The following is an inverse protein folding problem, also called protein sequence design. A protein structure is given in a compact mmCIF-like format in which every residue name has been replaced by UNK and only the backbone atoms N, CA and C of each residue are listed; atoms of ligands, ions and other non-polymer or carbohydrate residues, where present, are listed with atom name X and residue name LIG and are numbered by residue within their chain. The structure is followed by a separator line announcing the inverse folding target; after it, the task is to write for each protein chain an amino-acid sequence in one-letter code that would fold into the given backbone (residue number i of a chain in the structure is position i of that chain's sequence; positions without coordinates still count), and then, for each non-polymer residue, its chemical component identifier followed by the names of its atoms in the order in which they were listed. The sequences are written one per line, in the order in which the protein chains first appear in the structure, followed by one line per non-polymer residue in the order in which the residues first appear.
data_IF_410936352262
#
_entry.id   IF_410936352262
#
_cell.length_a   1.000
_cell.length_b   1.000
_cell.length_c   1.000
_cell.angle_alpha   90.00
_cell.angle_beta   90.00
_cell.angle_gamma   90.00
#
_symmetry.space_group_name_H-M   'P 1'
#
loop_
_entity.id
_entity.type
_entity.pdbx_description
1 polymer ?
#
# COMPACT_ATOMS: atom_id res chain seq x y z
N UNK A 1 -14.88 49.80 63.29
CA UNK A 1 -13.57 48.94 63.97
C UNK A 1 -12.93 49.06 62.09
N UNK A 2 -11.92 49.90 62.17
CA UNK A 2 -10.32 49.63 62.81
C UNK A 2 -10.11 48.14 61.70
N UNK A 3 -8.50 47.94 60.82
CA UNK A 3 -7.36 48.94 60.47
C UNK A 3 -7.03 48.24 59.27
N UNK A 4 -6.62 48.59 58.19
CA UNK A 4 -5.23 49.44 57.98
C UNK A 4 -3.96 47.93 57.97
N UNK A 5 -3.36 48.19 56.25
CA UNK A 5 -2.19 47.79 56.32
C UNK A 5 -1.14 46.42 55.81
N UNK A 6 -1.27 46.50 54.46
CA UNK A 6 -0.25 46.17 53.46
C UNK A 6 0.78 44.59 53.83
N UNK A 7 0.88 44.03 52.99
CA UNK A 7 2.59 43.61 52.45
C UNK A 7 1.93 42.76 51.75
N UNK A 8 3.45 42.68 50.85
CA UNK A 8 3.76 42.06 48.96
C UNK A 8 3.90 41.05 49.16
N UNK A 9 4.15 39.85 48.29
CA UNK A 9 5.19 39.25 47.82
C UNK A 9 4.51 37.89 46.15
N UNK A 10 4.79 38.50 45.14
CA UNK A 10 4.89 37.04 44.30
C UNK A 10 4.32 36.42 43.88
N UNK A 11 3.68 35.80 42.45
CA UNK A 11 4.45 34.90 41.60
C UNK A 11 4.12 35.11 40.19
N UNK A 12 4.28 35.34 39.29
CA UNK A 12 4.34 34.76 37.84
C UNK A 12 3.91 33.89 37.36
N UNK A 13 2.80 33.79 36.43
CA UNK A 13 2.11 32.66 35.71
C UNK A 13 1.78 33.35 34.56
N UNK A 14 2.61 33.86 33.73
CA UNK A 14 2.51 33.85 32.13
C UNK A 14 1.66 32.45 31.06
N UNK A 15 0.60 32.89 31.60
CA UNK A 15 -0.02 31.93 30.10
C UNK A 15 0.20 32.22 28.44
N UNK A 16 1.31 30.85 28.35
CA UNK A 16 1.59 30.47 26.91
C UNK A 16 0.96 30.26 26.37
N UNK A 17 -0.32 30.92 25.78
CA UNK A 17 -1.26 29.97 24.70
C UNK A 17 -0.01 29.78 23.44
N UNK A 18 -0.40 28.65 23.38
CA UNK A 18 0.48 27.74 22.00
C UNK A 18 -1.07 27.26 21.05
N UNK A 19 -1.58 28.42 20.51
CA UNK A 19 -2.26 28.07 19.15
C UNK A 19 -1.40 27.50 17.77
N UNK A 20 -1.17 26.54 17.74
CA UNK A 20 -0.95 25.84 16.88
C UNK A 20 -1.98 26.29 15.32
N UNK A 21 -1.52 27.30 14.69
CA UNK A 21 -2.03 27.18 13.45
C UNK A 21 -1.43 26.51 12.88
N UNK A 22 -1.80 25.63 11.93
CA UNK A 22 -1.30 25.19 10.30
C UNK A 22 -0.84 26.26 9.29
N UNK A 23 -0.23 26.48 9.44
CA UNK A 23 0.47 27.62 7.92
C UNK A 23 -0.68 27.19 7.09
N UNK A 24 -1.64 27.75 6.44
CA UNK A 24 -2.25 27.92 4.83
C UNK A 24 -1.24 28.57 3.98
N UNK A 25 -0.51 28.36 3.11
CA UNK A 25 0.58 28.62 2.17
C UNK A 25 -1.08 28.88 1.20
N UNK A 26 -0.96 30.43 1.07
CA UNK A 26 -1.34 31.71 0.01
C UNK A 26 -0.36 32.71 -0.49
N UNK A 27 0.38 32.87 -0.64
CA UNK A 27 1.06 34.03 -1.14
C UNK A 27 0.55 35.11 -2.50
N UNK A 28 0.33 36.05 -2.25
CA UNK A 28 0.86 37.23 -3.05
C UNK A 28 0.24 38.12 -2.29
N UNK A 29 1.93 39.26 -1.81
CA UNK A 29 2.09 40.66 -1.89
C UNK A 29 3.13 40.75 -2.02
N UNK A 30 4.59 41.69 -2.37
CA UNK A 30 6.05 41.39 -3.26
C UNK A 30 7.00 41.76 -1.70
N UNK A 31 7.73 41.64 -1.25
CA UNK A 31 8.63 41.58 -0.32
C UNK A 31 9.46 39.90 -0.21
N UNK A 32 10.88 41.12 0.15
CA UNK A 32 11.64 39.91 -0.25
C UNK A 32 12.43 38.53 0.02
N UNK A 33 12.80 37.65 -1.11
CA UNK A 33 13.72 36.61 -1.10
C UNK A 33 13.54 36.12 0.29
N UNK A 34 12.66 35.16 1.03
CA UNK A 34 12.64 33.98 2.19
C UNK A 34 13.71 33.19 1.44
N UNK A 35 14.86 32.85 2.07
CA UNK A 35 15.66 32.00 1.62
C UNK A 35 15.49 30.57 1.39
N UNK A 36 15.65 30.16 0.31
CA UNK A 36 15.16 28.49 -0.05
C UNK A 36 15.65 27.89 0.71
N UNK A 37 14.73 27.21 1.21
CA UNK A 37 14.88 25.70 2.04
C UNK A 37 15.85 24.82 1.48
N UNK A 38 17.05 24.50 1.59
CA UNK A 38 17.92 23.30 0.64
C UNK A 38 16.87 22.41 -0.25
N UNK A 39 16.87 22.35 -1.14
CA UNK A 39 16.04 21.18 -1.88
C UNK A 39 16.42 19.52 -1.11
N UNK A 40 15.06 19.03 -1.10
CA UNK A 40 15.81 17.60 -0.25
C UNK A 40 16.46 16.91 -1.44
N UNK A 41 17.36 15.87 -1.74
CA UNK A 41 17.68 15.27 -2.06
C UNK A 41 17.15 13.79 -2.27
N UNK A 42 16.21 13.65 -3.31
CA UNK A 42 15.69 12.54 -3.33
C UNK A 42 16.56 11.29 -3.58
N UNK A 43 16.30 10.35 -2.40
CA UNK A 43 17.31 9.59 -2.87
C UNK A 43 16.82 8.12 -3.65
N UNK A 44 18.22 7.45 -4.45
CA UNK A 44 18.08 6.74 -6.26
C UNK A 44 17.64 5.85 -6.03
N UNK A 45 16.80 5.33 -4.30
CA UNK A 45 15.31 3.62 -4.38
C UNK A 45 14.52 3.86 -3.96
N UNK A 46 14.18 5.19 -3.81
CA UNK A 46 13.05 5.86 -3.79
C UNK A 46 12.21 6.27 -5.02
N UNK A 47 10.73 5.77 -4.97
CA UNK A 47 9.96 6.49 -6.43
C UNK A 47 9.50 7.52 -6.14
N UNK A 48 8.78 8.64 -6.81
CA UNK A 48 8.68 9.52 -6.88
C UNK A 48 9.54 10.65 -6.93
N UNK A 49 9.75 11.77 -7.41
CA UNK A 49 10.85 13.33 -7.59
C UNK A 49 10.18 14.73 -6.19
N UNK A 50 9.63 14.30 -5.47
CA UNK A 50 8.56 15.23 -4.63
C UNK A 50 9.20 14.86 -3.27
N UNK A 51 9.20 16.07 -2.29
CA UNK A 51 9.49 15.99 -1.25
C UNK A 51 8.73 14.94 -0.20
N UNK A 52 10.05 13.71 0.30
CA UNK A 52 9.52 12.68 1.03
C UNK A 52 8.87 12.62 2.30
N UNK A 53 9.27 13.90 2.78
CA UNK A 53 9.14 14.20 4.36
C UNK A 53 8.05 13.85 5.16
N UNK A 54 6.74 13.46 4.00
CA UNK A 54 5.89 13.62 4.82
C UNK A 54 5.14 12.07 4.33
N UNK A 55 5.83 11.29 3.23
CA UNK A 55 5.15 10.33 2.39
C UNK A 55 6.13 9.23 2.26
N UNK A 56 7.31 9.45 2.06
CA UNK A 56 8.62 8.62 1.60
C UNK A 56 8.40 7.05 2.37
N UNK A 57 7.95 6.60 3.02
CA UNK A 57 7.48 4.92 3.50
C UNK A 57 6.53 5.09 2.86
N UNK A 58 5.52 5.66 2.92
CA UNK A 58 3.91 5.18 2.01
C UNK A 58 4.10 5.05 0.75
N UNK A 59 3.97 6.08 0.06
CA UNK A 59 4.80 5.88 -1.43
C UNK A 59 5.03 4.94 -1.69
N UNK A 60 6.71 4.56 -1.09
CA UNK A 60 7.41 3.32 -1.61
C UNK A 60 6.69 2.08 -1.03
N UNK A 61 5.93 1.79 0.14
CA UNK A 61 5.24 1.08 0.55
C UNK A 61 4.33 0.58 -0.41
N UNK A 62 3.45 1.38 -0.93
CA UNK A 62 2.34 1.16 -1.97
C UNK A 62 3.08 0.79 -3.37
N UNK A 63 3.76 1.52 -3.72
CA UNK A 63 4.36 1.33 -5.18
C UNK A 63 4.97 -0.27 -5.36
N UNK A 64 5.62 -0.86 -4.40
CA UNK A 64 6.05 -1.84 -4.02
C UNK A 64 4.71 -3.09 -4.23
N UNK A 65 3.89 -2.52 -3.41
CA UNK A 65 2.65 -3.66 -3.20
C UNK A 65 2.26 -4.10 -4.23
N UNK A 66 1.80 -2.55 -5.12
CA UNK A 66 1.21 -2.59 -6.72
C UNK A 66 2.18 -3.35 -7.75
N UNK A 67 3.55 -2.98 -8.15
CA UNK A 67 4.66 -3.81 -8.51
C UNK A 67 4.09 -5.37 -8.16
N UNK A 68 3.72 -5.93 -6.75
CA UNK A 68 3.32 -7.01 -6.73
C UNK A 68 2.07 -8.10 -6.93
N UNK A 69 1.39 -7.04 -6.53
CA UNK A 69 0.02 -7.24 -6.98
C UNK A 69 -0.24 -7.90 -8.63
N UNK A 70 0.64 -7.10 -9.54
CA UNK A 70 0.16 -6.91 -11.12
C UNK A 70 1.85 -8.10 -11.21
N UNK A 71 2.79 -8.67 -10.35
CA UNK A 71 3.46 -9.94 -10.64
C UNK A 71 4.67 -8.92 -11.37
N UNK A 72 4.85 -7.99 -10.83
CA UNK A 72 6.23 -7.14 -11.24
C UNK A 72 7.07 -6.95 -10.03
N UNK A 73 8.34 -7.84 -10.29
CA UNK A 73 9.88 -7.82 -8.93
C UNK A 73 9.96 -6.47 -9.06
N UNK A 74 9.93 -5.62 -7.71
CA UNK A 74 10.65 -4.44 -7.82
C UNK A 74 12.29 -4.37 -7.81
N UNK A 75 12.59 -3.06 -7.66
CA UNK A 75 14.38 -3.17 -8.14
C UNK A 75 14.91 -3.37 -6.17
N UNK A 76 15.80 -4.50 -6.70
CA UNK A 76 16.61 -4.81 -5.19
C UNK A 76 16.87 -3.01 -4.16
N UNK A 77 17.20 -2.12 -4.44
CA UNK A 77 17.27 -1.01 -4.54
C UNK A 77 16.39 0.12 -3.73
N UNK A 78 14.96 -0.55 -4.68
CA UNK A 78 13.82 0.31 -3.55
C UNK A 78 13.15 -0.67 -2.27
N UNK A 79 13.55 -1.59 -2.63
CA UNK A 79 12.94 -2.92 -1.66
C UNK A 79 14.52 -2.34 -0.07
N UNK A 80 15.18 -2.17 -1.03
CA UNK A 80 16.62 -2.26 0.24
C UNK A 80 16.60 -0.96 1.02
N UNK A 81 16.03 0.48 0.10
CA UNK A 81 15.72 1.89 0.93
C UNK A 81 14.81 1.88 1.57
N UNK A 82 13.55 0.88 1.15
CA UNK A 82 12.42 0.37 2.42
C UNK A 82 12.64 0.07 3.69
N UNK A 83 13.21 -1.13 3.38
CA UNK A 83 13.84 -2.16 4.77
C UNK A 83 14.91 -1.45 5.55
N UNK A 84 15.76 -0.54 4.89
CA UNK A 84 16.77 0.80 5.51
C UNK A 84 15.91 1.91 6.27
N UNK A 85 15.00 1.97 5.89
CA UNK A 85 13.82 3.32 6.82
C UNK A 85 13.64 2.73 8.12
N UNK A 86 13.42 1.13 8.81
CA UNK A 86 13.18 0.39 9.70
C UNK A 86 13.99 1.05 11.31
N UNK A 87 13.61 1.62 12.15
CA UNK A 87 14.16 1.83 13.24
C UNK A 87 14.16 0.08 13.90
N UNK A 88 15.56 0.65 14.71
CA UNK A 88 15.41 -0.60 15.37
C UNK A 88 14.20 -1.39 16.89
N UNK A 89 13.66 -0.67 16.85
CA UNK A 89 12.07 -0.81 17.58
C UNK A 89 11.08 -1.51 16.54
N UNK A 90 11.50 -1.90 15.55
CA UNK A 90 10.64 -1.94 13.95
C UNK A 90 9.85 -1.02 13.58
N UNK A 91 10.15 -0.01 14.18
CA UNK A 91 9.23 0.97 13.87
C UNK A 91 9.43 2.00 12.66
N UNK A 92 8.24 2.38 11.37
CA UNK A 92 8.94 3.42 10.76
C UNK A 92 8.42 4.84 10.92
N UNK A 93 9.34 5.87 10.89
CA UNK A 93 8.65 6.79 10.18
C UNK A 93 8.33 7.35 8.65
N UNK A 94 7.29 8.43 8.77
CA UNK A 94 7.27 8.82 7.59
C UNK A 94 8.11 9.09 6.52
N UNK A 95 9.37 9.31 6.56
CA UNK A 95 10.68 9.57 5.90
C UNK A 95 11.84 9.69 6.96
N UNK A 96 13.14 9.04 6.74
CA UNK A 96 14.21 9.10 7.60
C UNK A 96 15.23 9.87 6.45
N UNK A 97 15.39 10.92 6.25
CA UNK A 97 16.67 11.29 5.69
C UNK A 97 18.19 11.02 5.80
N UNK A 98 18.15 10.32 6.99
CA UNK A 98 20.14 9.50 7.34
C UNK A 98 19.73 8.75 8.28
N UNK A 99 19.26 7.28 7.19
CA UNK A 99 19.07 5.52 8.27
C UNK A 99 20.17 5.41 8.90
N UNK A 100 21.53 5.89 8.61
CA UNK A 100 22.26 5.51 9.46
C UNK A 100 22.42 6.24 10.99
N UNK A 101 21.63 7.14 11.37
CA UNK A 101 21.14 7.94 12.04
C UNK A 101 20.12 6.85 12.96
N UNK A 102 20.88 6.65 14.32
CA UNK A 102 19.61 5.97 14.81
C UNK A 102 18.47 6.71 15.58
N UNK A 103 16.79 5.87 15.18
CA UNK A 103 15.96 6.40 15.78
C UNK A 103 16.05 6.95 17.11
N UNK A 104 15.20 7.90 17.39
CA UNK A 104 15.76 8.52 19.39
C UNK A 104 14.16 8.89 19.23
N UNK A 105 14.13 9.48 20.56
CA UNK A 105 12.74 10.11 21.26
C UNK A 105 12.38 11.09 20.41
N UNK A 106 12.90 11.84 19.52
CA UNK A 106 12.80 13.14 18.65
C UNK A 106 11.86 12.77 17.12
N UNK A 107 12.25 11.10 16.90
CA UNK A 107 12.00 10.60 15.54
C UNK A 107 10.36 10.17 15.93
N UNK A 108 9.68 11.48 14.60
CA UNK A 108 8.30 11.11 14.67
C UNK A 108 8.18 9.70 14.17
N UNK A 109 7.17 8.49 15.08
CA UNK A 109 7.22 7.19 14.40
C UNK A 109 5.71 7.32 13.59
N UNK A 110 5.25 6.38 12.91
CA UNK A 110 3.77 6.60 12.01
C UNK A 110 3.50 5.34 11.76
N UNK A 111 2.22 4.41 12.49
CA UNK A 111 1.97 3.83 13.02
C UNK A 111 1.34 3.60 11.36
N UNK A 112 1.37 4.24 10.06
CA UNK A 112 0.44 4.18 8.73
C UNK A 112 1.20 3.63 8.21
N UNK A 113 2.64 4.52 8.12
CA UNK A 113 4.12 3.52 7.17
C UNK A 113 4.30 2.41 7.43
N UNK A 114 4.64 2.67 8.95
CA UNK A 114 4.64 1.02 9.26
C UNK A 114 3.81 0.01 9.00
N UNK A 115 2.59 0.11 9.04
CA UNK A 115 1.44 -0.93 8.60
C UNK A 115 1.73 -1.44 6.70
N UNK A 116 2.09 0.00 6.49
CA UNK A 116 1.95 -0.13 4.53
C UNK A 116 3.32 -1.16 4.65
N UNK A 117 4.56 -0.63 5.21
CA UNK A 117 5.72 -1.30 5.13
C UNK A 117 5.32 -2.79 5.12
N UNK A 118 4.44 -3.19 6.51
CA UNK A 118 4.27 -4.59 6.86
C UNK A 118 3.44 -5.17 5.38
N UNK A 119 2.37 -4.65 5.27
CA UNK A 119 1.77 -5.27 4.12
C UNK A 119 2.75 -5.54 2.49
N UNK A 120 3.32 -4.38 2.28
CA UNK A 120 4.45 -4.54 1.11
C UNK A 120 5.63 -5.45 1.43
N UNK A 121 6.15 -5.67 2.06
CA UNK A 121 7.37 -6.46 2.40
C UNK A 121 6.77 -8.22 3.09
N UNK A 122 5.77 -8.14 3.04
CA UNK A 122 5.49 -9.12 3.57
C UNK A 122 4.53 -10.29 2.27
N UNK A 123 4.04 -9.23 1.19
CA UNK A 123 3.64 -9.58 -0.24
C UNK A 123 4.92 -9.57 -1.70
N UNK A 124 5.94 -9.39 -1.09
CA UNK A 124 7.13 -9.62 -1.25
C UNK A 124 8.22 -10.46 -1.11
N UNK A 125 8.10 -11.17 0.10
CA UNK A 125 8.29 -12.54 0.97
C UNK A 125 9.97 -12.14 1.01
N UNK A 126 10.87 -12.66 1.99
CA UNK A 126 11.85 -12.98 2.09
C UNK A 126 12.24 -11.74 3.04
N UNK A 127 11.29 -10.98 4.09
CA UNK A 127 11.44 -9.63 4.91
C UNK A 127 11.06 -9.88 6.48
N UNK A 128 11.02 -11.53 6.38
CA UNK A 128 10.14 -11.96 7.28
C UNK A 128 10.41 -11.12 8.85
N UNK A 129 12.07 -11.09 9.22
CA UNK A 129 12.36 -10.49 10.19
C UNK A 129 12.02 -9.07 10.65
N UNK A 130 12.44 -8.30 9.55
CA UNK A 130 11.75 -6.83 9.36
C UNK A 130 10.32 -6.83 9.53
N UNK A 131 9.29 -7.59 8.85
CA UNK A 131 7.35 -7.76 8.82
C UNK A 131 7.58 -8.10 10.34
N UNK A 132 8.16 -9.00 11.35
CA UNK A 132 7.76 -9.43 12.71
C UNK A 132 8.41 -8.58 13.47
N UNK A 133 9.01 -7.55 13.74
CA UNK A 133 9.34 -6.38 14.06
C UNK A 133 8.66 -5.50 14.23
N UNK A 134 8.20 -5.16 13.32
CA UNK A 134 7.22 -4.11 12.36
C UNK A 134 5.98 -4.44 13.50
N UNK A 135 5.61 -5.45 13.55
CA UNK A 135 4.05 -6.14 13.78
C UNK A 135 4.10 -6.22 15.27
N UNK A 136 5.05 -6.46 16.32
CA UNK A 136 5.10 -6.31 17.68
C UNK A 136 5.51 -4.84 17.95
N UNK A 137 5.89 -4.45 17.00
CA UNK A 137 5.80 -2.69 17.38
C UNK A 137 4.58 -2.09 17.11
N UNK A 138 3.61 -2.52 15.98
CA UNK A 138 2.38 -2.14 16.06
C UNK A 138 1.51 -2.75 17.40
N UNK A 139 1.53 -4.16 17.63
CA UNK A 139 1.05 -4.52 18.66
C UNK A 139 1.42 -3.76 20.28
N UNK A 140 2.48 -3.22 20.04
CA UNK A 140 3.03 -2.22 21.55
C UNK A 140 2.28 -0.83 21.78
N UNK A 141 1.95 -0.50 20.40
CA UNK A 141 1.52 0.63 20.78
C UNK A 141 -0.14 0.99 20.67
N UNK A 142 -0.58 -0.59 20.48
CA UNK A 142 -2.47 -0.32 20.31
C UNK A 142 -2.87 0.69 21.21
N UNK A 143 -3.47 1.31 21.03
CA UNK A 143 -4.35 2.09 22.11
C UNK A 143 -5.18 1.20 23.07
N UNK A 144 -5.42 1.28 24.54
CA UNK A 144 -6.47 0.82 25.28
C UNK A 144 -7.68 -0.15 24.23
N UNK A 145 -7.95 0.34 23.81
CA UNK A 145 -9.02 -0.21 23.22
C UNK A 145 -8.84 -0.91 22.01
N UNK A 146 -7.85 -1.15 21.52
CA UNK A 146 -7.26 -1.97 20.64
C UNK A 146 -6.85 -1.42 19.19
N UNK A 147 -7.24 -0.08 19.63
CA UNK A 147 -7.10 0.89 18.04
C UNK A 147 -5.87 1.75 17.77
N UNK A 148 -5.79 2.39 16.75
CA UNK A 148 -4.22 2.90 16.34
C UNK A 148 -4.67 5.10 16.02
N UNK A 149 -3.85 5.79 16.59
CA UNK A 149 -3.41 6.75 15.88
C UNK A 149 -2.33 6.91 15.44
N UNK A 150 -2.83 8.05 13.85
CA UNK A 150 -1.09 8.39 13.18
C UNK A 150 -0.24 8.06 13.27
N UNK A 151 0.12 8.74 14.96
CA UNK A 151 1.31 8.93 15.48
C UNK A 151 1.07 8.14 16.72
N UNK A 152 1.72 7.04 17.74
CA UNK A 152 1.35 6.47 18.57
C UNK A 152 0.98 7.36 19.45
N UNK A 153 0.39 6.94 20.41
CA UNK A 153 -0.44 7.80 22.06
C UNK A 153 -1.36 8.62 21.85
N UNK A 154 -2.07 8.79 20.70
CA UNK A 154 -2.98 9.79 20.40
C UNK A 154 -4.24 8.75 20.87
N UNK A 155 -5.89 9.37 20.42
CA UNK A 155 -6.91 8.57 20.48
C UNK A 155 -7.04 7.90 18.99
N UNK A 156 -7.72 6.86 19.09
CA UNK A 156 -7.69 6.22 17.84
C UNK A 156 -8.69 6.56 16.63
N UNK A 157 -8.27 5.93 15.99
CA UNK A 157 -8.98 6.87 14.50
C UNK A 157 -9.85 5.56 13.23
N UNK A 158 -10.21 5.79 12.64
CA UNK A 158 -10.99 4.97 11.59
C UNK A 158 -9.58 4.64 10.62
N UNK A 159 -8.74 6.09 10.15
CA UNK A 159 -7.79 5.43 8.90
C UNK A 159 -6.68 4.88 9.53
N UNK A 160 -6.03 5.34 10.48
CA UNK A 160 -4.50 4.37 10.96
C UNK A 160 -5.21 2.98 11.54
N UNK A 161 -6.13 3.08 12.34
CA UNK A 161 -6.78 1.94 13.23
C UNK A 161 -7.02 0.54 11.34
N UNK A 162 -7.46 0.89 10.48
CA UNK A 162 -8.19 0.14 9.33
C UNK A 162 -6.63 -0.19 8.57
N UNK A 163 -5.68 0.45 8.30
CA UNK A 163 -4.78 -0.13 7.55
C UNK A 163 -3.74 -0.72 8.78
N UNK A 164 -3.93 -0.28 10.24
CA UNK A 164 -3.37 -1.77 10.98
C UNK A 164 -4.09 -3.09 10.79
N UNK A 165 -5.06 -3.03 11.18
CA UNK A 165 -5.81 -4.17 10.83
C UNK A 165 -5.67 -4.99 9.67
N UNK A 166 -5.57 -4.00 8.19
CA UNK A 166 -4.97 -5.04 7.13
C UNK A 166 -3.74 -5.50 7.31
N UNK A 167 -2.79 -4.51 8.11
CA UNK A 167 -1.74 -5.19 7.75
C UNK A 167 -1.20 -6.62 9.28
N UNK A 168 -2.32 -6.62 10.20
CA UNK A 168 -2.31 -7.35 11.00
C UNK A 168 -2.67 -8.88 10.08
N UNK A 169 -3.91 -8.75 9.39
CA UNK A 169 -4.32 -9.77 8.49
C UNK A 169 -3.75 -10.28 7.79
N UNK A 170 -3.28 -9.32 6.60
CA UNK A 170 -2.05 -10.23 6.26
C UNK A 170 -1.33 -10.77 6.42
N UNK A 171 -0.39 -10.82 7.51
CA UNK A 171 0.24 -11.73 8.26
C UNK A 171 -0.27 -12.51 8.87
N UNK A 172 -1.88 -13.04 8.70
CA UNK A 172 -2.46 -13.72 10.10
C UNK A 172 -2.49 -13.61 11.14
N UNK A 173 -2.45 -12.32 11.78
CA UNK A 173 -2.72 -12.10 13.28
C UNK A 173 -3.61 -11.48 12.90
N UNK A 174 -4.18 -11.49 14.69
CA UNK A 174 -5.89 -11.60 14.98
C UNK A 174 -6.05 -9.86 14.61
N UNK A 175 -7.05 -9.42 14.33
CA UNK A 175 -7.35 -7.93 13.96
C UNK A 175 -8.72 -7.61 14.72
N UNK A 176 -9.20 -8.49 15.24
CA UNK A 176 -10.62 -8.57 16.29
C UNK A 176 -10.63 -7.07 17.08
N UNK A 177 -9.77 -6.70 17.94
CA UNK A 177 -10.13 -5.47 18.71
C UNK A 177 -10.17 -4.14 17.84
N UNK A 178 -9.35 -4.25 16.82
CA UNK A 178 -9.15 -3.25 15.58
C UNK A 178 -10.24 -3.20 15.21
N UNK A 179 -10.71 -4.47 14.22
CA UNK A 179 -12.21 -4.12 13.98
C UNK A 179 -13.42 -3.62 14.96
N UNK A 180 -13.19 -3.96 16.32
CA UNK A 180 -14.32 -3.51 17.39
C UNK A 180 -14.34 -2.31 17.56
N UNK A 181 -12.98 -1.22 17.20
CA UNK A 181 -12.85 0.31 17.39
C UNK A 181 -13.14 0.72 15.78
N UNK A 182 -13.24 -0.15 14.75
CA UNK A 182 -13.96 0.13 13.88
C UNK A 182 -15.51 0.39 13.60
N UNK A 183 -16.23 -0.95 14.15
CA UNK A 183 -17.51 -0.80 14.47
C UNK A 183 -18.00 0.11 15.63
N UNK A 184 -16.98 0.49 16.07
CA UNK A 184 -17.64 1.62 16.99
C UNK A 184 -17.56 2.91 16.47
N UNK A 185 -16.70 3.35 15.46
CA UNK A 185 -16.46 4.34 14.74
C UNK A 185 -17.77 4.61 13.42
N UNK A 186 -18.36 3.20 13.32
CA UNK A 186 -19.83 3.28 12.77
C UNK A 186 -21.16 4.49 12.89
N UNK A 187 -21.34 4.88 11.77
CA UNK A 187 -22.58 6.08 11.97
C UNK A 187 -23.71 5.37 11.74
N UNK A 188 -24.66 4.93 12.54
CA UNK A 188 -25.85 4.64 12.65
C UNK A 188 -26.58 5.01 11.39
N UNK A 189 -27.04 3.48 10.89
CA UNK A 189 -28.58 3.86 9.86
C UNK A 189 -29.52 4.68 9.90
N UNK A 190 -29.63 5.29 11.01
CA UNK A 190 -30.89 6.27 11.17
C UNK A 190 -30.43 7.94 11.16
N UNK A 191 -29.13 8.00 10.90
CA UNK A 191 -28.33 9.04 10.92
C UNK A 191 -28.64 9.30 9.43
N UNK A 192 -29.67 10.71 9.22
CA UNK A 192 -30.00 11.38 7.82
C UNK A 192 -28.68 12.37 7.43
N UNK A 193 -27.82 12.73 8.11
CA UNK A 193 -26.45 13.27 7.66
C UNK A 193 -25.31 12.27 6.89
N UNK A 194 -25.18 10.90 7.41
CA UNK A 194 -24.27 9.93 6.79
C UNK A 194 -24.47 8.54 6.99
N UNK A 195 -25.76 7.80 6.96
CA UNK A 195 -26.37 6.94 7.65
C UNK A 195 -25.05 5.88 7.25
N UNK A 196 -24.53 5.08 7.62
CA UNK A 196 -23.91 3.59 7.78
C UNK A 196 -22.19 4.47 7.28
N UNK A 197 -22.32 5.16 6.89
CA UNK A 197 -20.78 5.64 7.08
C UNK A 197 -19.69 5.90 8.37
N UNK A 198 -17.91 5.81 7.88
CA UNK A 198 -17.10 5.54 9.11
C UNK A 198 -16.64 7.71 9.25
N UNK A 199 -17.10 7.46 10.81
CA UNK A 199 -16.49 8.77 11.25
C UNK A 199 -14.75 8.62 11.23
N UNK A 200 -13.84 9.87 11.03
CA UNK A 200 -12.94 9.94 11.44
C UNK A 200 -12.02 9.54 12.59
N UNK A 201 -12.67 10.30 13.93
CA UNK A 201 -12.58 10.42 14.90
C UNK A 201 -14.32 10.32 15.81
N UNK A 202 -14.75 10.19 16.86
CA UNK A 202 -15.66 11.24 17.61
C UNK A 202 -15.64 12.38 18.35
N UNK A 203 -15.78 13.35 18.16
CA UNK A 203 -15.79 14.92 18.61
C UNK A 203 -15.75 14.87 20.24
N UNK A 204 -15.63 15.73 20.85
CA UNK A 204 -15.31 15.58 21.82
C UNK A 204 -17.12 15.28 22.90
N UNK A 205 -18.06 15.11 22.48
CA UNK A 205 -19.53 14.72 23.09
C UNK A 205 -19.09 13.16 23.15
N UNK A 206 -18.71 12.55 21.59
CA UNK A 206 -18.74 11.36 21.66
C UNK A 206 -19.34 10.91 20.05
N UNK A 207 -19.59 12.13 19.93
CA UNK A 207 -20.63 12.31 18.33
C UNK A 207 -19.99 12.22 16.92
N UNK A 208 -20.41 10.85 16.30
CA UNK A 208 -19.59 10.60 14.99
C UNK A 208 -20.34 11.41 14.03
N UNK A 209 -19.20 11.81 13.00
CA UNK A 209 -19.47 12.34 11.88
C UNK A 209 -19.16 11.68 10.65
N UNK A 210 -20.40 11.49 9.52
CA UNK A 210 -19.60 11.01 8.36
C UNK A 210 -18.51 11.10 7.53
N UNK A 211 -17.58 10.45 7.43
CA UNK A 211 -16.57 11.16 6.82
C UNK A 211 -16.46 9.85 5.46
N UNK A 212 -16.00 10.43 3.92
CA UNK A 212 -16.16 9.38 2.71
C UNK A 212 -14.79 8.92 3.03
N UNK A 213 -13.38 9.47 3.23
CA UNK A 213 -12.14 9.36 3.13
C UNK A 213 -11.94 8.46 4.75
N UNK A 214 -12.53 8.47 5.80
CA UNK A 214 -12.24 7.74 6.59
C UNK A 214 -13.36 6.06 6.18
N UNK A 215 -14.13 6.17 5.91
CA UNK A 215 -15.11 4.99 5.14
C UNK A 215 -14.63 4.36 4.14
N UNK A 216 -13.63 4.71 3.44
CA UNK A 216 -12.97 3.94 2.12
C UNK A 216 -11.98 3.04 3.08
N UNK A 217 -11.25 2.83 3.80
CA UNK A 217 -10.19 2.68 4.55
C UNK A 217 -10.89 1.62 5.72
N UNK A 218 -11.98 2.32 6.29
CA UNK A 218 -12.34 1.30 7.37
C UNK A 218 -13.77 0.17 6.72
N UNK A 219 -14.26 0.14 5.34
CA UNK A 219 -14.43 -0.91 5.00
C UNK A 219 -13.87 -1.82 4.96
N UNK A 220 -12.01 -1.63 4.11
CA UNK A 220 -11.34 -2.73 3.90
C UNK A 220 -10.75 -3.21 5.47
N UNK A 221 -10.95 -2.38 6.23
CA UNK A 221 -10.38 -2.96 7.67
C UNK A 221 -10.81 -3.69 8.66
N UNK A 222 -12.63 -3.52 8.31
CA UNK A 222 -13.64 -3.76 9.11
C UNK A 222 -13.94 -5.30 8.71
N UNK A 223 -13.61 -5.48 7.43
CA UNK A 223 -13.76 -6.87 6.42
C UNK A 223 -12.20 -8.16 6.84
N UNK A 224 -11.48 -6.77 7.22
CA UNK A 224 -10.33 -7.96 7.31
C UNK A 224 -8.86 -7.95 6.08
N UNK A 225 -9.26 -6.99 5.33
CA UNK A 225 -8.61 -6.88 4.09
C UNK A 225 -7.37 -5.90 3.75
N UNK A 226 -6.12 -6.35 3.23
CA UNK A 226 -4.80 -5.78 3.11
C UNK A 226 -5.78 -4.36 2.41
N UNK A 227 -4.82 -3.68 1.65
CA UNK A 227 -4.60 -2.01 1.04
C UNK A 227 -4.74 -2.86 -0.54
N UNK A 228 -4.51 -3.71 -1.10
CA UNK A 228 -4.71 -4.31 -2.60
C UNK A 228 -5.40 -5.62 -2.33
N UNK A 229 -6.76 -5.82 -2.22
CA UNK A 229 -7.65 -6.78 -1.76
C UNK A 229 -7.99 -7.22 -3.83
N UNK A 230 -8.51 -8.54 -3.61
CA UNK A 230 -9.37 -8.87 -4.86
C UNK A 230 -10.84 -8.61 -4.20
N UNK A 231 -11.73 -9.07 -5.88
CA UNK A 231 -13.19 -8.59 -5.69
C UNK A 231 -13.53 -9.89 -4.31
N UNK A 232 -14.33 -9.12 -3.62
CA UNK A 232 -15.46 -9.70 -2.67
C UNK A 232 -16.52 -10.51 -3.78
N UNK A 233 -17.27 -11.90 -2.63
CA UNK A 233 -18.45 -12.50 -3.17
C UNK A 233 -19.47 -11.49 -3.87
N UNK A 234 -20.37 -11.53 -4.84
CA UNK A 234 -21.32 -10.91 -4.76
C UNK A 234 -22.06 -10.70 -3.45
N UNK A 235 -22.27 -8.94 -2.99
CA UNK A 235 -23.26 -9.34 -1.96
C UNK A 235 -24.42 -9.47 -2.29
N UNK A 236 -25.38 -10.20 -1.58
CA UNK A 236 -26.88 -10.04 -1.60
C UNK A 236 -27.83 -8.70 -1.10
N UNK A 237 -27.14 -8.20 0.00
CA UNK A 237 -27.57 -7.29 0.52
C UNK A 237 -27.80 -5.92 -0.14
N UNK A 238 -26.93 -5.82 -1.42
CA UNK A 238 -27.00 -4.80 -2.20
C UNK A 238 -26.48 -3.48 -1.53
N UNK A 239 -27.60 -2.22 -1.84
CA UNK A 239 -26.80 -0.98 -0.68
C UNK A 239 -27.56 -0.80 -0.04
N UNK A 240 -28.81 -1.77 0.88
CA UNK A 240 -29.27 -1.08 2.50
C UNK A 240 -28.18 -1.04 3.72
N UNK A 241 -28.78 0.15 4.02
CA UNK A 241 -28.08 0.07 5.27
C UNK A 241 -29.12 -0.54 6.54
N UNK A 242 -28.46 -1.56 7.02
CA UNK A 242 -28.83 -1.84 8.43
C UNK A 242 -28.88 -2.15 9.77
N UNK A 243 -28.97 -2.11 10.52
CA UNK A 243 -28.40 -2.14 11.87
C UNK A 243 -27.21 -3.12 12.21
N UNK A 244 -25.96 -2.58 12.11
CA UNK A 244 -24.97 -3.20 12.49
C UNK A 244 -24.76 -3.50 13.90
N UNK A 245 -24.32 -4.88 13.69
CA UNK A 245 -23.75 -5.84 15.09
C UNK A 245 -22.55 -6.36 15.18
N UNK A 246 -21.55 -6.26 13.95
CA UNK A 246 -20.59 -7.08 13.80
C UNK A 246 -19.44 -5.69 12.99
N UNK A 247 -18.30 -6.21 12.61
CA UNK A 247 -17.36 -5.21 11.92
C UNK A 247 -17.68 -5.08 10.26
N UNK A 248 -18.37 -6.54 9.80
CA UNK A 248 -18.79 -6.80 8.25
C UNK A 248 -20.17 -5.68 7.93
N UNK A 249 -21.14 -6.29 9.04
CA UNK A 249 -22.05 -5.35 8.66
C UNK A 249 -21.62 -3.87 8.55
N UNK A 250 -20.85 -3.31 9.83
CA UNK A 250 -20.15 -1.86 9.66
C UNK A 250 -19.61 -1.96 8.22
N UNK A 251 -19.00 -2.44 7.46
CA UNK A 251 -18.39 -2.68 6.46
C UNK A 251 -19.33 -2.12 5.26
N UNK A 252 -20.24 -3.52 5.11
CA UNK A 252 -21.20 -3.31 4.23
C UNK A 252 -21.92 -1.87 3.89
N UNK A 253 -22.38 -1.10 5.60
CA UNK A 253 -23.01 -0.28 5.36
C UNK A 253 -21.81 1.05 5.15
N UNK A 254 -20.75 0.98 5.49
CA UNK A 254 -20.39 1.78 4.44
C UNK A 254 -19.98 2.10 3.31
N UNK A 255 -19.80 1.15 2.81
CA UNK A 255 -19.74 0.52 1.14
C UNK A 255 -21.21 1.31 0.83
N UNK A 256 -22.25 0.84 1.53
CA UNK A 256 -23.57 1.65 1.02
C UNK A 256 -23.69 2.85 1.04
N UNK A 257 -22.87 3.69 1.49
CA UNK A 257 -22.99 4.65 1.83
C UNK A 257 -21.92 5.72 0.89
N UNK A 258 -21.00 4.55 0.29
CA UNK A 258 -19.76 4.80 -0.53
C UNK A 258 -20.65 4.96 -2.03
N UNK A 259 -21.47 3.92 -2.19
CA UNK A 259 -21.77 4.00 -3.17
C UNK A 259 -23.42 4.79 -3.80
N UNK A 260 -23.96 5.34 -2.74
CA UNK A 260 -24.53 6.67 -2.58
C UNK A 260 -24.12 7.59 -2.94
N UNK A 261 -23.37 7.94 -2.53
CA UNK A 261 -21.93 9.08 -2.88
C UNK A 261 -21.66 9.27 -4.02
N UNK A 262 -20.99 8.11 -4.53
CA UNK A 262 -20.55 7.72 -5.99
C UNK A 262 -21.57 7.98 -7.04
N UNK A 263 -22.80 7.38 -6.97
CA UNK A 263 -23.95 7.59 -7.83
C UNK A 263 -24.55 8.73 -8.13
N UNK A 264 -24.50 9.63 -7.63
CA UNK A 264 -24.03 11.16 -7.92
C UNK A 264 -23.52 12.21 -8.63
N UNK A 265 -22.23 11.43 -8.86
CA UNK A 265 -21.19 12.23 -9.49
C UNK A 265 -20.44 11.67 -9.93
N UNK A 266 -19.57 9.95 -9.55
CA UNK A 266 -18.91 9.57 -9.81
C UNK A 266 -17.85 9.31 -9.68
N UNK A 267 -17.96 10.61 -8.32
CA UNK A 267 -16.49 10.56 -7.91
C UNK A 267 -16.78 11.09 -6.21
N UNK A 268 -15.90 10.82 -5.76
CA UNK A 268 -15.84 11.55 -3.91
C UNK A 268 -15.57 12.88 -4.11
N UNK A 269 -16.33 14.17 -3.24
CA UNK A 269 -15.78 15.17 -3.25
C UNK A 269 -14.58 15.29 -1.68
N UNK A 270 -13.27 16.27 -1.67
CA UNK A 270 -12.45 16.91 -0.96
C UNK A 270 -13.41 16.70 -0.06
N UNK A 271 -13.14 16.12 1.69
CA UNK A 271 -13.72 16.58 2.66
C UNK A 271 -12.87 17.42 3.60
N UNK A 272 -12.17 17.93 3.45
CA UNK A 272 -11.23 18.82 4.21
C UNK A 272 -11.98 20.40 4.15
N UNK A 273 -11.98 20.51 5.59
CA UNK A 273 -12.41 21.96 5.68
C UNK A 273 -12.12 23.29 4.98
N UNK A 274 -13.03 23.68 4.10
CA UNK A 274 -12.37 25.50 3.24
C UNK A 274 -11.89 24.97 2.15
N UNK A 275 -11.66 23.19 1.58
CA UNK A 275 -11.45 23.07 0.01
C UNK A 275 -12.63 23.30 -0.79
N UNK A 276 -12.36 24.17 -1.84
CA UNK A 276 -13.07 23.30 -2.71
C UNK A 276 -14.18 22.00 -2.88
N UNK A 277 -15.21 22.02 -3.02
CA UNK A 277 -15.73 20.79 -3.77
C UNK A 277 -15.18 19.90 -4.73
N UNK A 278 -13.92 20.28 -4.96
CA UNK A 278 -13.40 19.22 -6.17
C UNK A 278 -13.29 17.74 -6.09
N UNK A 279 -13.24 17.09 -7.04
CA UNK A 279 -13.15 15.40 -7.22
C UNK A 279 -11.94 15.73 -6.09
N UNK A 280 -11.61 14.30 -5.56
CA UNK A 280 -10.89 13.90 -5.18
C UNK A 280 -10.84 12.37 -4.64
N UNK A 281 -9.84 12.34 -6.83
CA UNK A 281 -9.24 11.01 -6.90
C UNK A 281 -9.01 10.06 -6.51
N UNK A 282 -8.03 9.98 -5.47
CA UNK A 282 -7.45 9.18 -4.25
C UNK A 282 -9.11 8.91 -4.01
N UNK A 283 -9.26 9.28 -2.96
CA UNK A 283 -10.36 8.76 -1.90
C UNK A 283 -11.23 8.46 -3.32
N UNK A 284 -11.71 8.31 -4.00
CA UNK A 284 -12.45 7.96 -5.54
C UNK A 284 -11.75 6.42 -5.47
N UNK A 285 -10.91 6.04 -6.01
CA UNK A 285 -9.96 5.05 -6.36
C UNK A 285 -9.97 4.09 -5.17
N UNK A 286 -9.74 4.25 -3.94
CA UNK A 286 -9.89 3.91 -2.57
C UNK A 286 -11.35 3.62 -2.37
N UNK A 287 -12.16 3.72 -2.40
CA UNK A 287 -13.42 3.50 -2.59
C UNK A 287 -13.83 2.41 -3.64
N UNK A 288 -13.64 2.40 -4.83
CA UNK A 288 -14.11 1.45 -5.81
C UNK A 288 -13.20 0.62 -5.18
N UNK A 289 -11.97 0.43 -5.08
CA UNK A 289 -11.43 -0.82 -4.18
C UNK A 289 -11.97 -1.59 -3.02
N UNK A 290 -12.69 -0.09 -2.08
CA UNK A 290 -13.68 -1.03 -0.76
C UNK A 290 -14.72 -1.57 -1.46
N UNK A 291 -15.77 -0.67 -2.44
CA UNK A 291 -16.87 -1.73 -3.16
C UNK A 291 -17.02 -2.82 -3.77
N UNK A 292 -15.78 -3.18 -4.48
CA UNK A 292 -15.10 -4.32 -5.42
C UNK A 292 -14.82 -6.17 -4.06
N UNK A 293 -14.25 -4.76 -3.06
CA UNK A 293 -13.53 -5.86 -1.66
C UNK A 293 -14.51 -6.48 -0.85
N UNK A 294 -15.94 -5.57 -0.67
CA UNK A 294 -17.13 -6.11 -0.08
C UNK A 294 -18.42 -6.58 -0.74
N UNK A 295 -17.97 -7.06 -2.13
CA UNK A 295 -19.12 -7.57 -3.27
C UNK A 295 -19.90 -6.56 -3.97
N UNK A 296 -19.62 -5.33 -3.72
CA UNK A 296 -20.20 -4.18 -4.61
C UNK A 296 -19.47 -3.83 -5.86
N UNK A 297 -19.09 -4.67 -6.41
CA UNK A 297 -18.46 -4.52 -8.41
C UNK A 297 -19.28 -4.20 -8.60
N UNK A 298 -21.11 -4.22 -9.11
CA UNK A 298 -21.27 -3.47 -9.57
C UNK A 298 -21.13 -1.87 -9.55
N UNK A 299 -21.68 -1.56 -8.13
CA UNK A 299 -21.75 -0.50 -7.92
C UNK A 299 -20.00 0.47 -8.02
N UNK A 300 -19.51 -0.08 -8.36
CA UNK A 300 -17.59 0.13 -8.21
C UNK A 300 -18.04 0.58 -9.82
N UNK A 301 -18.62 0.11 -10.87
CA UNK A 301 -17.91 -0.08 -12.37
C UNK A 301 -18.13 1.73 -12.67
N UNK A 302 -19.27 2.27 -12.54
CA UNK A 302 -19.57 3.83 -12.92
C UNK A 302 -18.19 4.66 -11.98
N UNK A 303 -17.74 4.28 -11.05
CA UNK A 303 -17.05 5.28 -10.63
C UNK A 303 -15.26 4.68 -11.20
N UNK A 304 -15.28 3.57 -11.49
CA UNK A 304 -14.28 3.06 -11.82
C UNK A 304 -14.00 3.65 -13.20
N UNK A 305 -15.24 3.47 -14.90
CA UNK A 305 -15.13 4.08 -15.49
C UNK A 305 -14.45 5.96 -15.38
N UNK A 306 -14.89 6.47 -14.47
CA UNK A 306 -14.82 8.04 -14.33
C UNK A 306 -13.21 8.25 -14.19
N UNK A 307 -12.32 7.01 -12.94
CA UNK A 307 -11.77 7.32 -12.98
C UNK A 307 -9.88 6.92 -14.06
N UNK A 308 -10.67 5.97 -14.71
CA UNK A 308 -9.97 5.64 -16.32
C UNK A 308 -9.81 6.99 -17.16
N UNK A 309 -11.13 8.30 -17.26
CA UNK A 309 -10.90 9.00 -18.20
C UNK A 309 -10.68 10.19 -17.11
N UNK A 310 -10.48 10.59 -16.56
CA UNK A 310 -9.88 11.80 -15.37
C UNK A 310 -8.92 11.85 -14.46
N UNK A 311 -8.17 11.00 -14.46
CA UNK A 311 -7.14 10.41 -13.44
C UNK A 311 -5.99 10.68 -14.05
N UNK A 312 -5.46 10.82 -15.67
CA UNK A 312 -3.81 10.50 -16.06
C UNK A 312 -3.25 12.03 -15.32
N UNK A 313 -3.59 13.04 -15.62
CA UNK A 313 -2.71 14.65 -15.27
C UNK A 313 -2.84 14.55 -13.51
N UNK A 314 -3.88 13.76 -12.67
CA UNK A 314 -3.96 13.22 -11.37
C UNK A 314 -2.62 12.78 -10.72
N UNK A 315 -2.83 11.18 -11.45
CA UNK A 315 -1.69 10.67 -11.03
C UNK A 315 -0.75 10.67 -11.68
N UNK A 316 0.13 11.09 -12.32
CA UNK A 316 1.40 12.09 -12.99
C UNK A 316 2.03 13.10 -12.24
N UNK A 317 1.30 13.88 -11.55
CA UNK A 317 1.33 15.04 -10.99
C UNK A 317 1.45 14.37 -9.25
N UNK A 318 0.73 14.10 -8.96
CA UNK A 318 0.70 13.12 -7.44
C UNK A 318 1.44 11.73 -7.35
N UNK A 319 1.98 11.68 -8.35
CA UNK A 319 2.83 10.71 -8.16
C UNK A 319 2.98 9.20 -7.93
N UNK A 320 3.67 8.11 -7.41
CA UNK A 320 3.95 6.83 -7.10
C UNK A 320 2.53 6.49 -6.56
N UNK A 321 2.51 6.50 -5.16
CA UNK A 321 1.65 6.46 -4.35
C UNK A 321 0.02 6.33 -5.13
N UNK A 322 -0.43 7.29 -5.78
CA UNK A 322 -1.40 7.62 -6.87
C UNK A 322 -1.68 6.52 -8.23
N UNK A 323 -0.27 5.88 -8.77
CA UNK A 323 -0.57 5.01 -9.30
C UNK A 323 -0.56 3.68 -8.70
N UNK A 324 -0.41 3.43 -7.55
CA UNK A 324 -0.63 2.35 -6.99
C UNK A 324 -2.16 1.92 -6.35
N UNK A 325 -2.39 3.28 -5.91
CA UNK A 325 -4.16 3.21 -5.42
C UNK A 325 -4.72 2.94 -7.34
N UNK A 326 -5.03 3.41 -8.57
CA UNK A 326 -5.79 3.18 -9.44
C UNK A 326 -5.02 1.86 -9.84
N UNK A 327 -3.86 1.22 -9.72
CA UNK A 327 -3.63 -0.14 -9.50
C UNK A 327 -4.39 -1.36 -8.98
N UNK A 328 -4.51 -0.46 -7.45
CA UNK A 328 -5.81 -1.48 -6.40
C UNK A 328 -7.29 -1.12 -6.58
N UNK A 329 -7.27 -0.55 -7.47
CA UNK A 329 -8.90 0.27 -7.68
C UNK A 329 -8.84 -1.13 -9.13
N UNK A 330 -7.98 -1.09 -10.24
CA UNK A 330 -8.16 -1.91 -11.21
C UNK A 330 -7.89 -3.91 -10.92
N UNK A 331 -7.44 -3.89 -9.71
CA UNK A 331 -6.87 -5.15 -9.24
C UNK A 331 -8.62 -5.55 -8.75
N UNK A 332 -8.75 -4.90 -7.79
CA UNK A 332 -9.66 -5.71 -7.18
C UNK A 332 -11.80 -5.30 -7.95
N UNK A 333 -11.32 -4.85 -8.99
CA UNK A 333 -12.54 -4.72 -9.69
C UNK A 333 -12.05 -5.80 -11.52
N UNK A 334 -11.10 -6.52 -11.45
CA UNK A 334 -10.30 -7.36 -12.31
C UNK A 334 -10.45 -6.43 -13.52
N UNK A 335 -10.14 -5.30 -13.81
CA UNK A 335 -9.06 -4.76 -14.72
C UNK A 335 -7.86 -4.66 -15.14
N UNK A 336 -7.98 -4.50 -16.36
CA UNK A 336 -6.45 -4.50 -16.53
C UNK A 336 -5.70 -3.09 -15.65
N UNK A 337 -4.32 -3.03 -15.15
CA UNK A 337 -3.88 -2.22 -15.33
C UNK A 337 -2.80 -1.46 -16.05
N UNK A 338 -2.63 -2.45 -17.03
CA UNK A 338 -1.52 -1.90 -18.26
C UNK A 338 -2.61 -1.13 -19.34
N UNK A 339 -3.89 -1.28 -19.39
CA UNK A 339 -4.73 -0.51 -20.23
C UNK A 339 -5.88 0.40 -19.53
N UNK A 340 -5.67 1.06 -18.64
CA UNK A 340 -6.53 2.20 -17.45
C UNK A 340 -7.34 3.21 -18.98
N UNK A 341 -8.30 2.97 -19.59
CA UNK A 341 -8.47 4.49 -19.83
C UNK A 341 -7.67 4.80 -21.27
N UNK A 342 -6.74 3.53 -21.32
CA UNK A 342 -5.22 3.76 -22.90
C UNK A 342 -4.39 3.80 -21.75
N UNK A 343 -4.14 4.32 -20.65
CA UNK A 343 -3.01 4.54 -19.86
C UNK A 343 -2.39 3.16 -19.51
N UNK A 344 -1.34 3.02 -19.43
CA UNK A 344 -0.27 1.47 -18.70
C UNK A 344 -0.35 2.50 -17.71
N UNK A 345 -0.63 2.34 -16.42
CA UNK A 345 -0.15 2.44 -15.01
C UNK A 345 1.01 2.17 -14.76
N UNK A 346 1.10 0.35 -14.95
CA UNK A 346 2.02 -0.28 -14.42
C UNK A 346 3.50 0.35 -14.78
N UNK A 347 3.78 0.72 -16.23
CA UNK A 347 4.36 1.14 -16.86
C UNK A 347 4.52 2.83 -16.05
N UNK A 348 3.94 3.76 -16.21
CA UNK A 348 3.83 4.78 -15.29
C UNK A 348 4.19 4.97 -14.05
N UNK A 349 4.20 3.64 -13.21
CA UNK A 349 4.69 3.72 -11.93
C UNK A 349 6.05 3.24 -11.71
N UNK A 350 6.46 2.00 -12.51
CA UNK A 350 7.37 1.91 -12.38
C UNK A 350 8.54 2.98 -13.34
N UNK A 351 8.40 3.68 -14.41
CA UNK A 351 8.90 5.24 -14.08
C UNK A 351 9.33 6.16 -13.61
N UNK A 352 8.49 6.56 -12.69
CA UNK A 352 8.54 6.95 -11.14
C UNK A 352 10.08 7.10 -10.37
N UNK A 353 10.84 5.36 -10.58
CA UNK A 353 11.35 5.26 -9.99
C UNK A 353 12.65 3.78 -10.10
N UNK A 354 13.75 3.43 -9.49
CA UNK A 354 14.65 2.10 -9.86
C UNK A 354 13.62 1.45 -11.22
N UNK A 355 13.98 0.93 -12.23
CA UNK A 355 13.65 0.15 -13.21
C UNK A 355 13.58 -1.33 -12.42
N UNK A 356 12.25 -1.68 -12.32
CA UNK A 356 12.16 -3.48 -12.01
C UNK A 356 13.05 -4.40 -12.60
N UNK A 357 13.20 -5.72 -11.72
CA UNK A 357 13.93 -6.60 -12.44
C UNK A 357 13.28 -7.08 -13.53
N UNK A 358 14.33 -7.43 -14.19
CA UNK A 358 13.87 -8.28 -15.63
C UNK A 358 13.87 -9.87 -14.79
N UNK A 359 12.76 -10.75 -15.67
CA UNK A 359 12.44 -11.66 -15.35
C UNK A 359 14.23 -12.38 -16.00
N UNK A 360 14.79 -12.77 -15.13
CA UNK A 360 15.97 -13.64 -15.63
C UNK A 360 15.29 -14.64 -16.57
N UNK A 361 15.26 -14.87 -18.25
CA UNK A 361 14.92 -15.56 -18.87
C UNK A 361 15.51 -16.81 -18.41
N UNK A 362 14.75 -17.68 -17.86
CA UNK A 362 15.14 -19.30 -17.23
C UNK A 362 16.63 -19.63 -17.87
N UNK A 363 17.76 -19.96 -17.69
CA UNK A 363 18.77 -20.20 -18.18
C UNK A 363 18.20 -21.69 -18.14
N UNK A 364 17.33 -22.03 -19.31
CA UNK A 364 17.63 -23.68 -19.43
C UNK A 364 18.96 -24.17 -19.53
N UNK A 365 19.79 -23.93 -18.44
CA UNK A 365 21.01 -25.17 -18.49
C UNK A 365 20.60 -26.51 -18.95
N UNK A 366 20.27 -26.74 -20.45
CA UNK A 366 20.32 -27.69 -20.81
C UNK A 366 21.81 -28.52 -20.67
N UNK A 367 21.99 -28.95 -19.08
CA UNK A 367 23.29 -29.89 -19.21
C UNK A 367 23.29 -31.02 -20.22
N UNK A 368 24.14 -30.59 -20.91
CA UNK A 368 24.45 -31.42 -22.15
C UNK A 368 25.82 -32.32 -21.46
N UNK A 369 25.60 -33.76 -21.07
CA UNK A 369 26.73 -34.39 -20.58
C UNK A 369 27.65 -34.54 -21.81
N UNK A 370 28.61 -34.10 -22.16
CA UNK A 370 29.78 -34.44 -22.93
C UNK A 370 31.01 -34.70 -22.28
N UNK A 371 31.30 -36.24 -21.92
CA UNK A 371 32.84 -36.67 -21.39
C UNK A 371 34.01 -36.63 -22.28
N UNK A 372 34.81 -35.88 -21.53
CA UNK A 372 36.20 -35.77 -21.52
C UNK A 372 37.12 -36.30 -22.97
N UNK A 373 37.64 -35.89 -23.84
CA UNK A 373 39.13 -36.33 -24.13
C UNK A 373 39.85 -35.39 -24.72
N UNK A 374 41.22 -34.53 -24.40
CA UNK A 374 42.12 -34.47 -24.42
C UNK A 374 41.92 -33.93 -26.37
N UNK A 375 42.50 -32.61 -26.48
CA UNK A 375 42.63 -31.91 -27.33
C UNK A 375 43.97 -32.25 -28.39
N UNK A 376 44.67 -31.75 -29.07
CA UNK A 376 45.07 -31.24 -29.84
C UNK A 376 44.69 -30.02 -31.05
N UNK A 377 45.37 -29.12 -31.19
CA UNK A 377 45.37 -28.12 -32.17
C UNK A 377 46.28 -28.48 -33.69
N UNK A 378 46.05 -27.50 -34.54
CA UNK A 378 46.66 -27.67 -36.16
C UNK A 378 46.22 -28.31 -37.56
N UNK A 379 44.96 -27.80 -38.06
CA UNK A 379 45.75 -27.64 -39.76
C UNK A 379 45.92 -28.67 -40.44
N UNK A 380 45.41 -28.46 -41.49
CA UNK A 380 46.04 -29.60 -42.74
C UNK A 380 45.12 -30.60 -43.10
N UNK A 381 44.21 -31.21 -44.11
CA UNK A 381 44.79 -31.49 -45.41
C UNK A 381 44.74 -32.55 -45.49
N UNK A 382 43.63 -33.17 -46.22
CA UNK A 382 43.87 -34.34 -47.46
C UNK A 382 45.05 -35.30 -47.55
N UNK A 383 43.98 -36.80 -48.02
CA UNK A 383 44.72 -37.79 -48.90
C UNK A 383 45.73 -39.17 -48.22
N UNK A 384 44.61 -39.97 -48.65
CA UNK A 384 45.59 -40.89 -49.09
C UNK A 384 46.37 -42.00 -48.09
N UNK A 385 45.84 -43.36 -47.62
CA UNK A 385 45.53 -44.57 -48.50
C UNK A 385 46.84 -45.28 -48.17
N UNK A 386 46.80 -46.42 -47.36
CA UNK A 386 46.97 -48.05 -47.55
C UNK A 386 46.47 -48.56 -46.15
N UNK A 387 45.30 -49.47 -46.57
CA UNK A 387 45.53 -51.47 -47.26
C UNK A 387 46.62 -52.17 -46.01
N UNK A 388 45.66 -53.01 -46.17
CA UNK A 388 46.27 -54.75 -45.64
C UNK A 388 46.10 -54.51 -44.14
N UNK A 389 45.53 -55.30 -43.46
CA UNK A 389 44.60 -56.59 -44.17
C UNK A 389 44.18 -57.83 -43.19
N UNK A 390 43.54 -58.96 -44.18
CA UNK A 390 43.21 -60.10 -43.50
C UNK A 390 42.06 -60.50 -42.18
N UNK A 391 40.51 -60.78 -42.30
CA UNK A 391 39.96 -61.99 -42.84
C UNK A 391 39.74 -62.92 -42.10
N UNK A 392 38.82 -62.98 -42.41
CA UNK A 392 37.54 -64.50 -42.04
C UNK A 392 36.59 -64.02 -42.16
N UNK A 393 35.75 -65.11 -43.36
CA UNK A 393 34.52 -65.09 -43.46
C UNK A 393 33.96 -66.06 -43.07
N UNK A 394 32.31 -66.00 -43.74
CA UNK A 394 31.12 -66.64 -44.01
C UNK A 394 31.13 -67.84 -43.05
N UNK A 395 29.37 -67.83 -42.71
CA UNK A 395 28.74 -68.95 -43.13
C UNK A 395 27.46 -68.39 -42.67
N UNK A 396 26.45 -68.24 -43.45
CA UNK A 396 25.63 -69.20 -44.06
C UNK A 396 24.35 -69.93 -43.37
N UNK A 397 23.06 -69.69 -43.25
CA UNK A 397 22.17 -70.81 -43.57
C UNK A 397 21.29 -71.40 -42.75
N UNK A 398 20.12 -71.00 -42.38
CA UNK A 398 18.90 -71.55 -42.20
C UNK A 398 18.29 -73.13 -41.56
N UNK A 399 17.59 -72.78 -40.82
CA UNK A 399 16.85 -73.69 -40.41
C UNK A 399 15.96 -73.59 -39.04
N UNK A 400 14.95 -73.22 -38.79
CA UNK A 400 13.91 -73.98 -39.65
C UNK A 400 12.83 -74.39 -38.56
N UNK A 401 11.44 -73.48 -37.97
CA UNK A 401 10.59 -74.19 -37.53
C UNK A 401 10.59 -75.14 -36.66
N UNK A 402 9.41 -74.42 -35.24
CA UNK A 402 8.49 -74.88 -34.72
C UNK A 402 8.54 -75.64 -33.14
N UNK A 403 7.55 -74.75 -32.79
CA UNK A 403 6.51 -75.13 -31.43
C UNK A 403 7.15 -75.62 -29.78
N UNK A 404 7.02 -75.06 -29.05
CA UNK A 404 5.69 -75.15 -27.74
C UNK A 404 5.38 -74.03 -27.42
N UNK A 405 4.20 -74.06 -26.49
CA UNK A 405 3.01 -74.57 -26.69
C UNK A 405 1.98 -73.27 -26.04
#
# INVERSE_FOLDING_TARGET
MTVRRSAAVLAAATAVLCTAAAPAAFADDASPSASASPAVVIPSGLYGKTDPTYDGVWRQSLALLAQDTVKVTPAAKAVDWLTGQQCANGAFASFRADPAKACDAKTMLDTNATAAAVQALHALGGHDDTVKKSVDWLKSVAGKDGGWSYNPGGPSDANSTAVVAGALAAVGENADKAQDVLLSLSVSCDDAAGAGAFAYQPDKSGKLYANAKATTGAVLGALGKQLNPSAGDKDPQGTACEKATDPAGAAHNGSAYLAGQLSKAGYLKSTMPGSEKLPDYGTTADAVTALAADGLSAQAQAPLAWLEKNTATWAKTSGPAAYAQLIFAAHATGTDPKDFGGANLVEQLNATGPAPQTAAASSSDTKKDDKDSGGFSVWWIVGIGLVAGVGIGFLMSARGRKNQG
#
